data_IF_031748246260
#
_entry.id   IF_031748246260
#
_cell.length_a   1.000
_cell.length_b   1.000
_cell.length_c   1.000
_cell.angle_alpha   90.00
_cell.angle_beta   90.00
_cell.angle_gamma   90.00
#
_symmetry.space_group_name_H-M   'P 1'
#
loop_
_entity.id
_entity.type
_entity.pdbx_description
1 polymer ?
#
# COMPACT_ATOMS: atom_id res chain seq x y z
N UNK A 1 5.87 3.27 18.33
CA UNK A 1 4.96 3.22 18.14
C UNK A 1 4.42 4.17 16.78
N UNK A 2 3.88 4.02 15.81
CA UNK A 2 3.42 5.05 14.60
C UNK A 2 2.91 6.13 15.24
N UNK A 3 2.98 7.60 14.93
CA UNK A 3 2.52 8.47 15.68
C UNK A 3 0.76 8.68 15.17
N UNK A 4 0.18 7.98 15.30
CA UNK A 4 -1.52 8.13 15.32
C UNK A 4 -2.25 8.76 16.69
N UNK A 5 -2.84 9.54 16.60
CA UNK A 5 -4.02 9.33 17.97
C UNK A 5 -4.49 8.03 17.99
N UNK A 6 -5.52 8.33 19.11
CA UNK A 6 -6.69 7.20 19.46
C UNK A 6 -7.23 6.61 18.62
N UNK A 7 -7.26 5.14 17.77
CA UNK A 7 -8.03 4.84 17.23
C UNK A 7 -10.06 4.99 17.64
N UNK A 8 -10.66 5.73 17.13
CA UNK A 8 -12.23 5.49 17.50
C UNK A 8 -13.22 4.88 17.19
N UNK A 9 -12.71 4.30 15.85
CA UNK A 9 -13.45 3.90 15.00
C UNK A 9 -14.42 1.93 15.41
N UNK A 10 -13.36 1.55 15.18
CA UNK A 10 -13.20 -0.17 15.30
C UNK A 10 -12.40 -0.41 16.37
N UNK A 11 -13.00 -1.27 17.57
CA UNK A 11 -12.22 -1.60 18.35
C UNK A 11 -10.64 -2.51 18.25
N UNK A 12 -9.78 -1.72 18.04
CA UNK A 12 -8.54 -2.37 17.85
C UNK A 12 -7.86 -2.80 18.60
N UNK A 13 -6.61 -3.39 18.21
CA UNK A 13 -5.79 -4.20 19.15
C UNK A 13 -4.56 -3.77 18.38
N UNK A 14 -3.38 -3.76 19.21
CA UNK A 14 -1.88 -3.73 18.45
C UNK A 14 -1.56 -4.94 19.32
N UNK A 15 -1.19 -6.09 18.42
CA UNK A 15 0.13 -7.32 18.83
C UNK A 15 1.20 -6.88 18.11
N UNK A 16 2.68 -7.59 18.84
CA UNK A 16 3.39 -8.08 17.98
C UNK A 16 3.60 -8.91 17.19
N UNK A 17 4.42 -8.76 16.07
CA UNK A 17 4.26 -10.06 15.36
C UNK A 17 5.62 -11.01 15.83
N UNK A 18 5.37 -12.15 15.64
CA UNK A 18 6.40 -13.48 16.58
C UNK A 18 6.39 -14.35 15.27
N UNK A 19 6.66 -15.75 15.39
CA UNK A 19 7.27 -16.74 14.10
C UNK A 19 5.82 -17.39 14.58
N UNK A 20 4.88 -17.50 15.54
CA UNK A 20 3.49 -18.01 15.71
C UNK A 20 2.64 -17.37 15.16
N UNK A 21 2.91 -16.22 15.25
CA UNK A 21 1.20 -15.46 14.41
C UNK A 21 1.69 -14.95 12.88
N UNK A 22 3.31 -14.39 12.36
CA UNK A 22 3.73 -13.53 11.57
C UNK A 22 2.87 -14.47 10.29
N UNK A 23 3.30 -15.52 10.14
CA UNK A 23 2.53 -16.34 8.82
C UNK A 23 0.93 -16.13 8.58
N UNK A 24 0.63 -16.40 9.40
CA UNK A 24 -0.97 -16.16 9.70
C UNK A 24 -1.34 -14.75 10.04
N UNK A 25 -0.89 -13.60 10.37
CA UNK A 25 -1.00 -12.83 10.38
C UNK A 25 -1.26 -11.94 8.62
N UNK A 26 -0.08 -12.75 7.88
CA UNK A 26 0.26 -12.24 6.46
C UNK A 26 -0.55 -12.71 5.50
N UNK A 27 -0.96 -14.05 5.59
CA UNK A 27 -2.36 -14.78 5.17
C UNK A 27 -3.67 -13.77 5.31
N UNK A 28 -3.70 -13.85 6.21
CA UNK A 28 -5.21 -13.18 6.93
C UNK A 28 -5.44 -11.50 6.37
N UNK A 29 -3.95 -10.73 6.31
CA UNK A 29 -4.13 -9.57 5.42
C UNK A 29 -4.06 -9.46 4.28
N UNK A 30 -4.07 -10.60 3.33
CA UNK A 30 -4.40 -10.88 2.08
C UNK A 30 -6.16 -11.86 2.02
N UNK A 31 -6.88 -11.77 2.50
CA UNK A 31 -7.64 -13.07 2.78
C UNK A 31 -8.97 -11.99 2.22
N UNK A 32 -8.88 -11.98 0.82
CA UNK A 32 -10.09 -11.08 0.31
C UNK A 32 -11.61 -11.93 0.52
N UNK A 33 -12.32 -11.51 0.73
CA UNK A 33 -13.87 -11.78 1.15
C UNK A 33 -14.19 -12.24 0.03
N UNK A 34 -15.19 -13.51 -0.18
CA UNK A 34 -15.56 -14.49 -1.33
C UNK A 34 -14.52 -14.81 -2.06
N UNK A 35 -13.00 -14.52 -1.97
CA UNK A 35 -12.44 -15.07 -3.01
C UNK A 35 -10.95 -16.09 -2.30
N UNK A 36 -11.03 -15.48 -1.46
CA UNK A 36 -9.81 -16.48 -0.40
C UNK A 36 -10.85 -17.08 0.97
N UNK A 37 -10.39 -18.13 1.61
CA UNK A 37 -10.69 -18.62 3.23
C UNK A 37 -10.33 -17.45 3.85
N UNK A 38 -10.81 -16.88 4.92
CA UNK A 38 -10.56 -16.49 5.87
C UNK A 38 -9.66 -17.39 7.21
N UNK A 39 -8.63 -16.58 7.41
CA UNK A 39 -7.64 -17.54 8.89
C UNK A 39 -8.35 -17.44 10.59
N UNK A 40 -8.54 -18.86 10.91
CA UNK A 40 -8.82 -18.74 11.97
C UNK A 40 -8.33 -18.68 13.27
N UNK A 41 -8.50 -18.06 14.27
CA UNK A 41 -7.81 -18.26 15.53
C UNK A 41 -6.56 -18.04 15.75
N UNK A 42 -5.77 -16.95 15.27
CA UNK A 42 -4.12 -16.30 14.82
C UNK A 42 -3.92 -16.45 16.91
N UNK A 43 -2.79 -16.77 16.70
CA UNK A 43 -1.72 -17.17 17.94
C UNK A 43 -1.90 -15.49 18.26
N UNK A 44 -2.57 -15.51 19.58
CA UNK A 44 -2.05 -14.10 20.32
C UNK A 44 -3.38 -13.34 19.81
N UNK A 45 -3.78 -13.26 18.81
CA UNK A 45 -5.35 -12.55 18.56
C UNK A 45 -6.19 -12.84 19.09
N UNK A 46 -6.62 -13.96 19.57
CA UNK A 46 -7.87 -14.79 20.16
C UNK A 46 -8.85 -15.43 19.36
N UNK A 47 -9.97 -15.86 19.44
CA UNK A 47 -10.52 -16.95 18.86
C UNK A 47 -11.42 -15.92 17.74
N UNK A 48 -11.82 -16.46 16.37
CA UNK A 48 -12.45 -15.68 15.43
C UNK A 48 -11.70 -16.28 13.90
N UNK A 49 -12.22 -15.33 13.05
CA UNK A 49 -11.88 -15.45 11.27
C UNK A 49 -11.61 -14.07 11.20
N UNK A 50 -10.11 -13.95 11.04
CA UNK A 50 -9.22 -12.51 10.34
C UNK A 50 -8.97 -13.07 8.65
N UNK A 51 -9.28 -11.55 7.95
CA UNK A 51 -9.83 -11.32 6.97
C UNK A 51 -8.65 -9.94 6.27
N UNK A 52 -8.92 -9.96 5.09
CA UNK A 52 -8.09 -8.60 4.41
C UNK A 52 -8.30 -7.60 5.11
N UNK A 53 -7.48 -6.65 5.44
CA UNK A 53 -7.49 -5.00 6.26
C UNK A 53 -7.83 -4.17 5.44
N UNK A 54 -8.18 -4.24 3.95
CA UNK A 54 -8.25 -3.50 2.51
C UNK A 54 -10.16 -3.05 3.51
N UNK A 55 -10.84 -4.20 3.75
CA UNK A 55 -12.18 -3.99 4.00
C UNK A 55 -12.50 -2.25 4.69
N UNK A 56 -11.23 -2.49 5.69
CA UNK A 56 -11.43 -1.11 7.34
C UNK A 56 -10.75 -0.40 6.95
N UNK A 57 -8.98 -0.81 6.80
CA UNK A 57 -7.93 0.26 6.33
C UNK A 57 -7.33 -0.04 4.85
N UNK A 58 -8.09 0.43 3.36
CA UNK A 58 -7.33 0.12 2.36
C UNK A 58 -6.32 1.49 2.03
N UNK A 59 -6.32 2.35 1.82
CA UNK A 59 -5.34 3.34 2.35
C UNK A 59 -4.99 3.84 3.58
N UNK A 60 -3.60 4.45 3.72
CA UNK A 60 -4.28 4.48 5.48
C UNK A 60 -4.13 5.81 5.77
N UNK A 61 -5.71 6.35 5.58
CA UNK A 61 -6.26 7.33 5.95
C UNK A 61 -6.45 7.63 7.55
N UNK A 62 -4.70 7.22 8.39
CA UNK A 62 -5.40 7.32 9.41
C UNK A 62 -5.30 8.40 10.57
N UNK A 63 -5.57 8.63 11.68
CA UNK A 63 -5.77 10.17 12.63
C UNK A 63 -4.04 10.33 12.68
N UNK A 64 -3.63 10.13 11.75
CA UNK A 64 -1.57 11.28 11.88
C UNK A 64 -1.62 12.27 12.80
N UNK A 65 -0.60 12.14 13.98
CA UNK A 65 -0.55 13.05 14.73
C UNK A 65 1.34 13.55 14.97
N UNK A 66 1.05 15.06 15.50
CA UNK A 66 2.19 15.75 15.56
C UNK A 66 2.88 16.64 14.43
N UNK A 67 3.53 17.57 14.89
CA UNK A 67 3.97 18.82 13.59
C UNK A 67 4.87 18.24 12.59
N UNK A 68 5.41 16.76 12.53
CA UNK A 68 6.22 16.52 11.68
C UNK A 68 5.61 16.33 10.31
N UNK A 69 6.24 15.86 9.32
CA UNK A 69 5.90 15.25 8.38
C UNK A 69 5.79 13.82 8.27
N UNK A 70 4.40 12.99 7.86
CA UNK A 70 4.57 11.62 7.52
C UNK A 70 4.52 11.59 6.27
N UNK A 71 5.84 10.24 5.84
CA UNK A 71 6.52 10.43 4.47
C UNK A 71 5.20 8.80 4.48
N UNK A 72 4.43 8.85 3.45
CA UNK A 72 3.95 7.87 3.11
C UNK A 72 4.05 7.67 1.18
N UNK A 73 5.00 6.38 1.23
CA UNK A 73 5.24 5.79 -0.59
C UNK A 73 4.01 5.78 -0.50
N UNK A 74 3.62 5.49 -1.82
CA UNK A 74 2.28 4.62 -2.02
C UNK A 74 2.23 4.79 -3.83
N UNK A 75 1.27 3.83 -4.08
CA UNK A 75 1.17 3.91 -5.52
C UNK A 75 0.39 4.17 -6.59
N UNK A 76 -0.46 5.51 -5.94
CA UNK A 76 -1.40 6.13 -6.52
C UNK A 76 -0.92 6.89 -5.80
N UNK A 77 -1.63 8.71 -6.48
CA UNK A 77 -1.82 9.95 -6.34
C UNK A 77 -3.09 10.16 -5.55
N UNK A 78 -3.68 8.66 -5.14
CA UNK A 78 -4.96 8.90 -4.43
C UNK A 78 -4.94 8.19 -2.66
N UNK A 79 -5.80 8.67 -1.72
CA UNK A 79 -5.55 8.03 -0.76
C UNK A 79 -7.34 7.61 -0.23
N UNK A 80 -7.42 6.41 -0.91
CA UNK A 80 -9.06 5.77 -0.57
C UNK A 80 -9.17 4.83 0.91
N UNK A 81 -10.28 5.68 1.71
CA UNK A 81 -9.87 5.33 3.06
C UNK A 81 -10.29 3.34 3.44
N UNK A 82 -11.87 2.89 2.91
CA UNK A 82 -12.08 1.69 2.65
C UNK A 82 -12.45 1.14 0.98
N UNK A 83 -12.62 -0.37 1.32
CA UNK A 83 -12.48 -0.69 -0.17
C UNK A 83 -13.81 -0.51 -0.75
N UNK A 84 -14.92 -0.32 -0.10
CA UNK A 84 -16.08 0.17 -0.71
C UNK A 84 -16.36 1.76 -0.91
N UNK A 85 -15.14 2.47 -1.04
CA UNK A 85 -15.29 3.89 -1.44
C UNK A 85 -14.69 4.14 -2.90
N UNK A 86 -14.09 2.64 -3.60
CA UNK A 86 -13.60 2.65 -4.53
C UNK A 86 -14.53 2.98 -5.62
N UNK A 87 -15.67 2.35 -5.06
CA UNK A 87 -16.40 2.72 -6.69
C UNK A 87 -17.62 3.74 -6.28
N UNK A 88 -16.98 4.52 -5.15
CA UNK A 88 -18.27 5.90 -4.70
C UNK A 88 -17.66 6.96 -4.28
N UNK A 89 -17.26 7.70 -5.94
CA UNK A 89 -16.21 8.28 -5.85
C UNK A 89 -16.52 9.92 -5.24
N UNK A 90 -17.95 10.05 -4.59
CA UNK A 90 -18.71 11.40 -4.19
C UNK A 90 -17.90 10.63 -2.27
N UNK A 91 -17.42 9.96 -1.97
CA UNK A 91 -16.93 9.17 -0.99
C UNK A 91 -15.39 9.50 -0.54
N UNK A 92 -15.21 10.78 -0.08
CA UNK A 92 -14.03 11.64 0.35
C UNK A 92 -13.33 10.99 1.79
N UNK A 93 -12.30 10.64 1.56
CA UNK A 93 -11.72 10.86 2.87
C UNK A 93 -11.37 11.99 3.80
N UNK A 94 -10.92 12.43 4.79
CA UNK A 94 -10.88 13.44 5.91
C UNK A 94 -9.62 14.10 5.59
N UNK A 95 -10.19 15.55 5.07
CA UNK A 95 -8.86 16.03 4.53
C UNK A 95 -7.78 16.81 5.72
N UNK A 96 -8.58 16.79 6.81
CA UNK A 96 -7.90 17.09 8.05
C UNK A 96 -7.29 15.82 8.51
N UNK A 97 -6.79 14.52 7.83
CA UNK A 97 -6.09 13.59 8.51
C UNK A 97 -4.64 13.82 8.27
N UNK A 98 -4.56 13.83 6.74
CA UNK A 98 -3.56 14.17 5.77
C UNK A 98 -2.91 15.14 5.74
N UNK A 99 -3.20 16.11 6.58
CA UNK A 99 -2.26 17.66 6.59
C UNK A 99 -0.98 17.39 6.71
N UNK A 100 -0.83 16.43 7.46
CA UNK A 100 1.07 16.30 7.98
C UNK A 100 1.64 15.56 7.22
N UNK A 101 0.79 14.80 5.60
CA UNK A 101 1.46 13.24 5.15
C UNK A 101 1.78 14.44 3.44
N UNK A 102 2.94 13.46 2.88
CA UNK A 102 3.60 13.53 2.12
C UNK A 102 3.59 12.41 1.48
N UNK A 103 2.39 12.45 0.72
CA UNK A 103 1.77 10.66 -0.62
C UNK A 103 3.61 11.26 -1.47
N UNK A 104 4.38 10.08 -1.41
CA UNK A 104 5.41 9.75 -2.68
C UNK A 104 5.04 8.72 -3.16
N UNK A 105 4.81 9.21 -4.86
CA UNK A 105 3.94 8.52 -6.05
C UNK A 105 4.75 8.35 -6.66
N UNK A 106 4.37 6.89 -7.95
CA UNK A 106 5.58 6.89 -9.53
C UNK A 106 4.66 8.56 -10.27
N UNK A 107 5.22 8.89 -10.97
CA UNK A 107 5.02 9.74 -11.94
C UNK A 107 4.20 9.19 -13.04
N UNK A 108 3.51 9.82 -13.32
CA UNK A 108 2.57 9.35 -15.16
C UNK A 108 3.61 9.20 -16.44
N UNK A 109 4.48 9.78 -16.32
CA UNK A 109 5.82 9.39 -17.24
C UNK A 109 6.39 8.16 -16.72
N UNK A 110 6.63 7.93 -15.67
CA UNK A 110 7.38 6.54 -15.43
C UNK A 110 6.59 5.27 -15.47
N UNK A 111 4.94 5.49 -15.48
CA UNK A 111 3.84 4.55 -15.45
C UNK A 111 3.71 4.01 -16.94
N UNK A 112 3.69 5.44 -17.98
CA UNK A 112 3.91 5.23 -19.23
C UNK A 112 5.23 4.48 -19.95
N UNK A 113 5.97 4.58 -18.91
CA UNK A 113 7.38 3.80 -19.28
C UNK A 113 7.57 2.38 -19.28
N UNK A 114 6.59 2.33 -18.63
CA UNK A 114 5.95 0.77 -18.03
C UNK A 114 5.60 -0.16 -19.16
N UNK A 115 5.82 -1.26 -19.23
CA UNK A 115 5.13 -2.20 -20.00
C UNK A 115 3.22 -2.15 -20.08
N UNK A 116 2.28 -2.12 -20.62
CA UNK A 116 0.86 -1.33 -20.55
C UNK A 116 0.99 -0.22 -20.14
N UNK A 117 1.73 1.00 -19.88
CA UNK A 117 1.90 1.95 -19.36
C UNK A 117 0.77 2.26 -17.66
N UNK A 118 1.04 0.69 -16.83
CA UNK A 118 0.29 0.80 -15.47
C UNK A 118 1.70 -0.19 -14.82
N UNK A 119 1.21 -0.14 -13.22
CA UNK A 119 2.17 -1.55 -12.29
C UNK A 119 2.03 -2.56 -12.97
N UNK A 120 1.78 -3.62 -12.48
CA UNK A 120 1.59 -4.95 -12.37
C UNK A 120 0.64 -4.99 -11.66
N UNK A 121 -0.45 -6.05 -11.82
CA UNK A 121 -1.71 -5.76 -11.76
C UNK A 121 -2.20 -7.38 -11.35
N UNK A 122 -3.61 -7.80 -10.39
CA UNK A 122 -4.27 -8.70 -10.17
C UNK A 122 -5.28 -9.12 -11.96
N UNK A 123 -5.12 -8.69 -12.62
CA UNK A 123 -5.71 -8.38 -14.21
C UNK A 123 -4.67 -9.55 -15.20
N UNK A 124 -3.47 -9.08 -14.69
CA UNK A 124 -2.55 -9.27 -15.34
C UNK A 124 -2.55 -11.23 -15.22
N UNK A 125 -3.05 -11.99 -14.35
CA UNK A 125 -3.19 -12.94 -14.47
C UNK A 125 -4.56 -13.54 -15.43
N UNK A 126 -4.86 -12.83 -15.62
CA UNK A 126 -5.87 -13.03 -16.84
C UNK A 126 -5.58 -12.81 -18.26
N UNK A 127 -4.47 -11.60 -18.39
CA UNK A 127 -4.12 -11.34 -19.56
C UNK A 127 -2.90 -12.28 -19.92
N UNK A 128 -2.17 -12.83 -19.33
CA UNK A 128 -1.58 -14.00 -19.59
C UNK A 128 -1.86 -15.12 -19.31
N UNK A 129 -2.95 -15.59 -19.42
CA UNK A 129 -3.64 -16.90 -18.82
C UNK A 129 -2.79 -17.90 -20.23
N UNK A 130 -2.44 -19.31 -19.33
CA UNK A 130 -1.40 -19.65 -20.67
C UNK A 130 0.14 -19.64 -20.76
N UNK A 131 0.42 -18.47 -20.50
CA UNK A 131 1.50 -17.76 -20.46
C UNK A 131 2.33 -17.47 -19.36
N UNK A 132 2.52 -18.29 -18.32
CA UNK A 132 3.30 -17.76 -17.01
C UNK A 132 4.56 -17.45 -17.16
N UNK A 133 5.35 -17.68 -18.18
CA UNK A 133 6.50 -16.99 -18.54
C UNK A 133 6.42 -15.79 -18.79
N UNK A 134 5.61 -15.80 -19.74
CA UNK A 134 5.95 -13.83 -20.25
C UNK A 134 5.27 -12.53 -18.89
N UNK A 135 3.99 -13.53 -18.14
CA UNK A 135 4.00 -12.79 -16.86
C UNK A 135 4.85 -12.62 -15.74
N UNK A 136 5.68 -13.36 -16.02
CA UNK A 136 7.10 -13.20 -14.99
C UNK A 136 7.94 -12.44 -15.82
N UNK A 137 8.30 -12.13 -17.14
CA UNK A 137 9.30 -11.60 -17.44
C UNK A 137 8.64 -9.86 -17.82
N UNK A 138 7.54 -9.38 -17.67
CA UNK A 138 6.69 -8.44 -17.45
C UNK A 138 6.95 -7.68 -16.06
N UNK A 139 6.09 -8.88 -14.94
CA UNK A 139 6.49 -8.70 -13.64
C UNK A 139 7.96 -8.39 -13.14
N UNK A 140 8.82 -8.83 -13.66
CA UNK A 140 10.91 -8.42 -13.13
C UNK A 140 10.79 -7.62 -14.11
N UNK A 141 10.06 -7.01 -15.17
CA UNK A 141 10.68 -5.85 -15.93
C UNK A 141 10.12 -4.63 -15.27
N UNK A 142 9.04 -4.49 -14.60
CA UNK A 142 8.84 -3.63 -13.44
C UNK A 142 9.24 -3.45 -12.44
N UNK A 143 9.90 -4.61 -11.52
CA UNK A 143 10.75 -4.78 -10.64
C UNK A 143 11.88 -4.04 -11.02
N UNK A 144 12.76 -4.13 -12.15
CA UNK A 144 14.00 -3.56 -12.35
C UNK A 144 13.72 -1.65 -12.48
N UNK A 145 12.58 -1.34 -13.54
CA UNK A 145 11.94 0.06 -13.21
C UNK A 145 12.17 0.24 -12.32
N UNK A 146 11.70 -0.51 -11.10
CA UNK A 146 11.13 0.33 -9.53
C UNK A 146 12.76 0.24 -8.61
N UNK A 147 13.22 -0.68 -8.87
CA UNK A 147 15.07 -0.80 -8.47
C UNK A 147 15.87 0.41 -8.79
N UNK A 148 15.35 0.58 -10.51
CA UNK A 148 16.12 2.15 -11.03
C UNK A 148 15.67 3.10 -10.16
N UNK A 149 14.88 3.61 -10.45
CA UNK A 149 14.39 4.39 -9.36
C UNK A 149 14.35 4.77 -7.97
N UNK A 150 14.46 3.62 -7.14
CA UNK A 150 14.86 3.97 -5.90
C UNK A 150 16.55 3.79 -5.76
N UNK A 151 17.15 3.82 -6.38
CA UNK A 151 18.96 3.68 -6.83
C UNK A 151 19.15 4.79 -6.94
N UNK A 152 18.19 5.48 -7.84
CA UNK A 152 18.50 6.89 -8.19
C UNK A 152 17.86 8.10 -6.75
N UNK A 153 16.89 7.95 -6.14
CA UNK A 153 16.53 8.76 -5.23
C UNK A 153 17.30 8.47 -4.00
N UNK A 154 18.19 7.34 -3.42
CA UNK A 154 18.92 7.14 -2.25
C UNK A 154 20.28 7.61 -2.99
N UNK A 155 20.36 7.59 -4.41
CA UNK A 155 21.96 8.79 -4.44
C UNK A 155 22.07 10.15 -4.00
N UNK A 156 20.57 10.50 -4.63
CA UNK A 156 20.31 11.91 -4.25
C UNK A 156 20.05 12.27 -3.04
N UNK A 157 19.68 11.30 -2.08
CA UNK A 157 19.86 11.66 -1.15
C UNK A 157 20.85 11.90 -0.51
N UNK A 158 21.78 10.69 -0.93
CA UNK A 158 23.39 10.28 -0.12
C UNK A 158 24.14 11.62 -0.53
N UNK A 159 23.78 12.18 -1.94
CA UNK A 159 24.66 13.27 -2.76
C UNK A 159 24.08 14.73 -1.66
N UNK A 160 23.05 14.94 -1.15
CA UNK A 160 22.21 16.13 -0.42
C UNK A 160 21.70 16.24 -1.82
N UNK A 161 21.62 16.24 -3.28
CA UNK A 161 21.08 17.00 -4.51
C UNK A 161 19.73 16.24 -4.43
N UNK A 162 18.93 15.80 -3.55
CA UNK A 162 17.10 15.76 -4.04
C UNK A 162 16.92 17.02 -4.32
N UNK A 163 17.02 18.07 -3.60
CA UNK A 163 16.42 19.86 -4.22
C UNK A 163 16.70 20.16 -5.43
N UNK A 164 17.97 19.62 -6.27
CA UNK A 164 17.70 19.66 -7.55
C UNK A 164 16.96 19.52 -8.70
N UNK A 165 16.40 18.39 -7.93
CA UNK A 165 15.26 17.57 -8.65
C UNK A 165 14.32 17.81 -8.35
N UNK A 166 13.81 18.44 -7.51
CA UNK A 166 12.15 19.09 -7.13
C UNK A 166 11.95 20.42 -8.11
N UNK A 167 10.56 20.07 -8.58
CA UNK A 167 9.83 20.92 -9.50
C UNK A 167 8.23 21.36 -8.97
N UNK A 168 8.26 22.25 -9.11
CA UNK A 168 6.43 22.52 -8.72
C UNK A 168 5.45 21.76 -9.89
N UNK A 169 4.66 21.94 -8.73
CA UNK A 169 3.32 21.13 -9.25
C UNK A 169 2.46 22.37 -9.67
#
# INVERSE_FOLDING_TARGET
TPPLDALTDFPSRCLPLDLANLRHALLASGSIPMVMEGVKDIPGAGAGTYRDGGLLDYHLDLPYRGDDLVLYPHFTDKVVPGWFDKALPWRKGDATRLQNVLLMTPSPQYLAALPYGKLPDRNDFKRFMGDAPGRKRYWYKAIAESQRLGDELLELIATGRLHERLQAL
#
